data_IF_806343078447
#
_entry.id   IF_806343078447
#
_cell.length_a   1.000
_cell.length_b   1.000
_cell.length_c   1.000
_cell.angle_alpha   90.00
_cell.angle_beta   90.00
_cell.angle_gamma   90.00
#
_symmetry.space_group_name_H-M   'P 1'
#
loop_
_entity.id
_entity.type
_entity.pdbx_description
1 polymer ?
#
# COMPACT_ATOMS: atom_id res chain seq x y z
N UNK A 1 -6.77 17.50 -9.91
CA UNK A 1 -6.72 16.71 -8.78
C UNK A 1 -7.77 15.71 -7.50
N UNK A 2 -8.34 16.77 -6.85
CA UNK A 2 -9.18 16.90 -6.05
C UNK A 2 -10.82 16.32 -6.54
N UNK A 3 -10.92 16.76 -8.20
CA UNK A 3 -12.25 16.56 -8.58
C UNK A 3 -12.05 14.68 -9.23
N UNK A 4 -10.44 14.38 -9.67
CA UNK A 4 -10.32 12.87 -9.82
C UNK A 4 -10.34 12.10 -8.78
N UNK A 5 -10.28 12.67 -7.86
CA UNK A 5 -10.40 11.46 -6.40
C UNK A 5 -11.56 11.57 -6.20
N UNK A 6 -12.46 12.24 -6.29
CA UNK A 6 -13.98 12.75 -5.85
C UNK A 6 -14.91 11.58 -7.07
N UNK A 7 -14.51 11.79 -8.13
CA UNK A 7 -15.00 11.30 -9.43
C UNK A 7 -14.31 10.01 -9.43
N UNK A 8 -13.24 9.33 -8.94
CA UNK A 8 -12.55 7.97 -8.86
C UNK A 8 -13.16 6.95 -7.12
N UNK A 9 -13.37 7.64 -6.83
CA UNK A 9 -14.29 7.12 -5.34
C UNK A 9 -15.18 6.80 -5.94
N UNK A 10 -16.22 7.67 -5.47
CA UNK A 10 -17.77 7.77 -6.27
C UNK A 10 -18.06 7.09 -7.46
N UNK A 11 -17.18 7.16 -8.56
CA UNK A 11 -17.41 5.81 -9.54
C UNK A 11 -16.83 4.82 -9.05
N UNK A 12 -16.29 4.31 -8.59
CA UNK A 12 -15.63 3.01 -8.23
C UNK A 12 -16.56 2.32 -6.96
N UNK A 13 -17.29 3.33 -6.33
CA UNK A 13 -18.28 2.53 -5.34
C UNK A 13 -19.80 2.19 -6.09
N UNK A 14 -19.77 2.74 -7.26
CA UNK A 14 -21.12 2.78 -8.04
C UNK A 14 -20.63 1.15 -9.14
N UNK A 15 -19.90 0.96 -9.41
CA UNK A 15 -20.04 0.01 -10.25
C UNK A 15 -19.67 -0.81 -8.76
N UNK A 16 -19.33 -1.14 -7.67
CA UNK A 16 -18.91 -2.13 -6.66
C UNK A 16 -17.19 -2.51 -6.72
N UNK A 17 -16.57 -1.89 -6.90
CA UNK A 17 -15.26 -1.79 -6.94
C UNK A 17 -14.35 -1.89 -5.24
N UNK A 18 -13.89 -2.93 -5.02
CA UNK A 18 -13.37 -3.28 -3.66
C UNK A 18 -12.56 -2.40 -3.55
N UNK A 19 -12.37 -1.81 -2.19
CA UNK A 19 -11.16 -1.24 -2.01
C UNK A 19 -11.62 0.37 -3.26
N UNK A 20 -12.33 0.89 -3.68
CA UNK A 20 -13.28 2.31 -4.21
C UNK A 20 -12.26 3.45 -4.20
N UNK A 21 -11.97 3.47 -2.59
CA UNK A 21 -11.48 4.98 -1.93
C UNK A 21 -10.46 5.32 -2.48
N UNK A 22 -9.59 4.14 -2.80
CA UNK A 22 -8.13 3.83 -2.97
C UNK A 22 -7.80 3.82 -4.62
N UNK A 23 -8.43 2.70 -4.90
CA UNK A 23 -8.13 1.99 -6.56
C UNK A 23 -8.74 3.25 -7.64
N UNK A 24 -10.16 3.80 -6.98
CA UNK A 24 -11.00 4.56 -7.69
C UNK A 24 -10.14 5.57 -8.44
N UNK A 25 -9.42 6.33 -7.13
CA UNK A 25 -8.37 7.81 -7.38
C UNK A 25 -7.41 7.77 -8.33
N UNK A 26 -7.07 6.42 -8.04
CA UNK A 26 -5.47 5.81 -8.35
C UNK A 26 -5.78 5.75 -9.97
N UNK A 27 -6.71 5.08 -10.29
CA UNK A 27 -7.05 4.59 -11.86
C UNK A 27 -7.61 5.69 -12.46
N UNK A 28 -8.35 6.63 -12.28
CA UNK A 28 -8.70 7.90 -12.59
C UNK A 28 -7.64 8.82 -12.99
N UNK A 29 -6.80 9.13 -11.95
CA UNK A 29 -5.74 9.78 -11.83
C UNK A 29 -4.42 9.73 -12.86
N UNK A 30 -4.32 8.04 -12.55
CA UNK A 30 -3.43 7.55 -13.74
C UNK A 30 -3.83 7.84 -15.45
N UNK A 31 -5.14 8.05 -15.65
CA UNK A 31 -5.54 7.88 -16.77
C UNK A 31 -4.96 9.56 -17.17
N UNK A 32 -5.67 10.07 -16.01
CA UNK A 32 -5.33 11.87 -16.27
C UNK A 32 -3.94 12.27 -16.67
N UNK A 33 -3.32 11.84 -15.66
CA UNK A 33 -1.48 11.51 -15.83
C UNK A 33 -0.80 11.22 -16.94
N UNK A 34 -1.40 10.13 -17.95
CA UNK A 34 -0.80 9.16 -19.13
C UNK A 34 -1.56 10.34 -20.02
N UNK A 35 -2.53 11.25 -20.15
CA UNK A 35 -3.42 11.99 -21.35
C UNK A 35 -2.63 13.30 -20.93
N UNK A 36 -1.54 13.75 -20.19
CA UNK A 36 -1.28 14.93 -20.13
C UNK A 36 -2.12 16.10 -18.85
N UNK A 37 -3.16 15.66 -18.55
CA UNK A 37 -4.01 16.30 -18.23
C UNK A 37 -3.52 17.08 -16.27
N UNK A 38 -2.75 15.85 -16.06
CA UNK A 38 -2.39 15.63 -14.77
C UNK A 38 -1.13 15.79 -14.27
N UNK A 39 -0.07 16.50 -14.67
CA UNK A 39 1.34 16.47 -15.09
C UNK A 39 2.02 17.08 -13.72
N UNK A 40 1.09 17.75 -12.27
CA UNK A 40 1.62 18.10 -11.36
C UNK A 40 1.42 17.40 -10.33
N UNK A 41 2.62 17.03 -9.26
CA UNK A 41 2.16 16.06 -7.84
C UNK A 41 1.55 16.98 -7.07
N UNK A 42 0.62 16.66 -5.72
CA UNK A 42 -0.04 17.30 -4.68
C UNK A 42 0.51 18.31 -4.06
N UNK A 43 0.34 19.56 -3.75
CA UNK A 43 1.05 20.35 -2.59
C UNK A 43 1.61 19.09 -1.90
N UNK A 44 3.13 19.62 -1.00
CA UNK A 44 3.36 18.95 0.29
C UNK A 44 2.80 19.29 0.90
N UNK A 45 2.04 20.29 1.84
CA UNK A 45 1.28 20.40 2.51
C UNK A 45 -0.22 19.14 2.57
N UNK A 46 -0.32 19.11 1.21
CA UNK A 46 -1.44 18.36 1.02
C UNK A 46 -1.33 16.47 1.78
N UNK A 47 -0.17 16.64 1.06
CA UNK A 47 0.60 14.67 1.06
C UNK A 47 0.88 14.90 2.50
N UNK A 48 1.30 15.82 3.64
CA UNK A 48 1.47 15.84 4.50
C UNK A 48 0.02 15.39 5.31
N UNK A 49 -1.01 16.40 5.11
CA UNK A 49 -2.21 16.22 5.68
C UNK A 49 -2.65 15.06 5.33
N UNK A 50 -2.68 14.51 4.23
CA UNK A 50 -3.07 13.11 4.23
C UNK A 50 -2.75 11.86 4.78
N UNK A 51 -1.45 11.93 4.93
CA UNK A 51 -0.41 11.06 5.86
C UNK A 51 -0.84 11.16 7.45
N UNK A 52 -0.97 12.95 7.94
CA UNK A 52 -1.60 12.94 9.11
C UNK A 52 -3.10 12.10 9.54
N UNK A 53 -4.13 12.53 8.71
CA UNK A 53 -5.15 11.54 9.02
C UNK A 53 -5.67 10.34 8.72
N UNK A 54 -4.49 9.59 7.42
CA UNK A 54 -4.35 8.27 7.40
C UNK A 54 -3.67 7.84 8.83
N UNK A 55 -2.69 8.59 9.29
CA UNK A 55 -1.94 7.89 10.86
C UNK A 55 -2.81 8.17 11.90
N UNK A 56 -3.96 9.33 11.94
CA UNK A 56 -5.24 9.62 12.85
C UNK A 56 -6.17 8.12 12.69
N UNK A 57 -6.57 7.64 11.79
CA UNK A 57 -7.19 6.96 10.84
C UNK A 57 -7.06 5.64 11.71
N UNK A 58 -5.78 5.49 11.11
CA UNK A 58 -5.01 3.50 12.01
C UNK A 58 -5.04 4.11 13.63
N UNK A 59 -4.46 4.94 14.02
CA UNK A 59 -4.49 5.04 15.42
C UNK A 59 -5.91 4.74 16.40
N UNK A 60 -6.72 5.50 15.51
CA UNK A 60 -8.08 5.10 16.26
C UNK A 60 -8.63 3.75 16.15
N UNK A 61 -7.83 2.75 15.50
CA UNK A 61 -8.38 1.54 15.58
C UNK A 61 -7.55 0.43 17.15
N UNK A 62 -6.81 1.72 17.54
CA UNK A 62 -5.94 1.18 18.66
C UNK A 62 -6.47 1.67 19.95
N UNK A 63 -7.65 2.91 20.02
CA UNK A 63 -8.93 3.18 21.21
C UNK A 63 -9.14 1.69 21.79
N UNK A 64 -8.89 1.83 23.38
CA UNK A 64 -9.83 0.77 24.02
C UNK A 64 -8.62 -0.47 24.08
N UNK A 65 -7.74 -0.60 23.18
CA UNK A 65 -6.44 -1.48 23.49
C UNK A 65 -5.60 -1.18 24.38
N UNK A 66 -5.53 -2.51 25.14
CA UNK A 66 -4.31 -2.49 26.44
C UNK A 66 -3.05 -2.69 25.76
N UNK A 67 -2.15 -1.79 26.44
CA UNK A 67 -0.52 -1.98 26.62
C UNK A 67 -0.29 -3.34 26.30
N UNK A 68 -0.80 -4.50 27.21
CA UNK A 68 -0.09 -5.80 27.26
C UNK A 68 -0.80 -6.21 25.52
N UNK A 69 -1.94 -5.90 25.14
CA UNK A 69 -2.56 -6.61 23.84
C UNK A 69 -1.44 -6.20 22.95
N UNK A 70 -1.52 -4.52 22.70
CA UNK A 70 -0.09 -4.11 21.75
C UNK A 70 0.89 -4.79 21.99
N UNK A 71 1.37 -4.93 23.33
CA UNK A 71 3.04 -5.95 23.18
C UNK A 71 2.46 -7.41 22.82
N UNK A 72 1.92 -7.92 22.77
CA UNK A 72 1.67 -9.39 21.81
C UNK A 72 1.64 -8.88 20.31
N UNK A 73 0.77 -7.66 19.91
CA UNK A 73 0.62 -7.57 18.37
C UNK A 73 2.15 -7.14 17.83
N UNK A 74 2.57 -6.42 18.54
CA UNK A 74 4.36 -5.74 18.40
C UNK A 74 5.16 -6.71 17.96
N UNK A 75 5.06 -7.88 19.12
CA UNK A 75 6.16 -8.92 19.28
C UNK A 75 5.97 -9.64 17.68
N UNK A 76 4.94 -10.42 17.61
CA UNK A 76 4.24 -11.11 16.54
C UNK A 76 4.58 -10.12 14.68
N UNK A 77 4.60 -8.70 15.10
CA UNK A 77 4.66 -8.01 14.06
C UNK A 77 5.99 -7.43 14.03
N UNK A 78 7.25 -7.89 14.69
CA UNK A 78 8.61 -8.01 14.47
C UNK A 78 8.83 -9.30 14.26
N UNK A 79 8.24 -10.29 14.34
CA UNK A 79 8.93 -11.38 13.84
C UNK A 79 7.79 -11.55 12.27
N UNK A 80 6.99 -11.03 11.93
CA UNK A 80 6.44 -11.38 10.67
C UNK A 80 7.34 -9.83 9.41
N UNK A 81 7.79 -8.94 10.29
CA UNK A 81 8.61 -7.88 9.80
C UNK A 81 10.29 -8.74 9.33
N UNK A 82 10.35 -9.49 10.23
CA UNK A 82 11.80 -10.55 9.91
C UNK A 82 11.32 -11.46 8.87
N UNK A 83 10.36 -11.93 9.00
CA UNK A 83 9.84 -13.07 7.63
C UNK A 83 9.92 -12.18 6.24
N UNK A 84 9.30 -11.22 6.63
CA UNK A 84 9.29 -10.28 5.23
C UNK A 84 10.83 -9.24 4.51
N UNK A 85 11.46 -9.46 5.46
CA UNK A 85 12.79 -8.80 5.45
C UNK A 85 13.58 -9.88 4.85
N UNK A 86 13.69 -11.74 5.03
CA UNK A 86 13.98 -12.43 4.80
C UNK A 86 13.30 -12.51 3.07
N UNK A 87 11.75 -12.49 2.92
CA UNK A 87 12.21 -12.78 1.63
C UNK A 87 12.01 -11.41 0.95
N UNK A 88 12.46 -10.72 1.31
CA UNK A 88 12.91 -8.59 0.43
C UNK A 88 14.03 -9.07 0.11
N UNK A 89 14.97 -10.26 0.78
CA UNK A 89 16.49 -10.25 0.74
C UNK A 89 16.21 -11.23 -0.68
N UNK A 90 15.78 -12.34 0.01
CA UNK A 90 15.36 -13.38 -1.34
C UNK A 90 14.72 -13.18 -2.74
N UNK A 91 13.90 -12.44 -3.05
CA UNK A 91 13.20 -11.75 -3.96
C UNK A 91 14.22 -10.91 -4.51
N UNK A 92 14.96 -9.94 -3.84
CA UNK A 92 15.78 -8.88 -4.34
C UNK A 92 16.95 -9.23 -5.12
N UNK A 93 17.27 -10.97 -4.67
CA UNK A 93 18.56 -11.62 -5.09
C UNK A 93 18.39 -12.21 -6.17
N UNK A 94 16.94 -12.49 -6.85
CA UNK A 94 16.17 -13.26 -7.58
C UNK A 94 16.36 -12.28 -9.14
N UNK A 95 15.94 -11.56 -8.76
CA UNK A 95 15.66 -10.34 -9.53
C UNK A 95 16.95 -9.68 -10.15
N UNK A 96 17.91 -9.44 -9.27
CA UNK A 96 18.85 -8.87 -9.36
C UNK A 96 19.97 -10.44 -10.21
N UNK A 97 19.98 -11.23 -10.21
CA UNK A 97 20.46 -12.51 -10.82
C UNK A 97 20.09 -12.77 -12.31
N UNK A 98 18.67 -12.42 -12.50
CA UNK A 98 18.10 -12.07 -13.80
C UNK A 98 18.08 -11.64 -14.36
N UNK A 99 18.88 -10.37 -14.14
CA UNK A 99 19.07 -9.12 -14.38
C UNK A 99 17.49 -8.03 -14.74
N UNK A 100 16.93 -8.55 -14.14
CA UNK A 100 15.71 -7.61 -14.07
C UNK A 100 15.71 -6.29 -13.19
N UNK A 101 16.50 -5.84 -12.21
CA UNK A 101 17.07 -5.27 -11.17
C UNK A 101 18.28 -4.54 -10.78
N UNK A 102 18.76 -3.72 -10.80
CA UNK A 102 19.30 -3.21 -9.73
C UNK A 102 19.23 -3.23 -8.55
N UNK A 103 20.68 -3.69 -7.72
CA UNK A 103 20.73 -4.33 -5.87
C UNK A 103 19.25 -3.35 -5.21
N UNK A 104 19.64 -1.88 -5.62
CA UNK A 104 19.00 -1.03 -4.47
C UNK A 104 17.36 -0.47 -5.07
N UNK A 105 17.41 -0.70 -6.68
CA UNK A 105 15.90 -0.54 -6.74
C UNK A 105 15.15 -2.01 -6.53
N UNK A 106 15.57 -3.20 -6.81
CA UNK A 106 15.18 -4.55 -6.18
C UNK A 106 14.84 -4.24 -4.83
N UNK A 107 15.45 -4.11 -3.46
CA UNK A 107 15.66 -3.81 -2.35
C UNK A 107 14.12 -2.98 -2.39
N UNK A 108 14.70 -1.83 -2.73
CA UNK A 108 13.62 -0.74 -2.21
C UNK A 108 12.42 -1.07 -2.84
N UNK A 109 11.87 -2.05 -3.72
CA UNK A 109 10.69 -2.20 -4.52
C UNK A 109 10.60 -3.21 -3.68
N UNK A 110 10.96 -4.43 -3.02
CA UNK A 110 10.66 -5.54 -2.29
C UNK A 110 10.28 -5.11 -1.18
N UNK A 111 10.96 -4.50 -0.57
CA UNK A 111 11.13 -4.21 0.90
C UNK A 111 9.28 -3.81 1.44
N UNK A 112 8.93 -4.42 2.59
CA UNK A 112 8.22 -3.79 3.11
C UNK A 112 8.33 -2.51 3.50
N UNK A 113 6.96 -2.25 3.67
CA UNK A 113 7.46 -0.51 4.18
C UNK A 113 6.16 0.52 3.34
N UNK A 114 5.89 1.86 3.57
CA UNK A 114 5.40 2.64 3.00
C UNK A 114 5.78 3.09 1.71
N UNK A 115 5.03 3.54 1.09
CA UNK A 115 4.95 3.96 -0.44
C UNK A 115 6.03 5.36 -0.55
N UNK A 116 5.10 6.34 0.62
CA UNK A 116 5.85 7.94 0.66
C UNK A 116 7.19 7.28 1.31
N UNK A 117 7.62 6.56 2.08
CA UNK A 117 9.09 6.50 2.89
C UNK A 117 10.29 6.09 1.82
N UNK A 118 9.92 5.10 0.96
CA UNK A 118 10.44 4.70 -0.05
C UNK A 118 10.62 5.27 -0.92
N UNK A 119 9.73 6.23 -1.36
CA UNK A 119 9.94 6.91 -2.65
C UNK A 119 10.73 7.65 -2.43
N UNK A 120 11.17 8.45 -0.87
CA UNK A 120 12.25 9.43 -0.46
C UNK A 120 13.25 8.74 -0.56
N UNK A 121 13.21 7.73 0.02
CA UNK A 121 14.49 6.48 -0.14
C UNK A 121 15.44 6.36 -1.37
N UNK A 122 14.35 6.10 -2.22
CA UNK A 122 14.67 6.13 -3.86
C UNK A 122 15.23 7.47 -4.27
N UNK A 123 15.11 8.72 -4.08
CA UNK A 123 15.43 9.55 -4.05
C UNK A 123 16.75 10.05 -3.58
N UNK A 124 16.86 9.69 -2.23
CA UNK A 124 17.93 10.25 -2.05
C UNK A 124 19.05 9.41 -2.88
N UNK A 125 18.62 7.58 -2.49
CA UNK A 125 20.13 6.66 -3.31
C UNK A 125 19.94 6.92 -4.27
N UNK A 126 19.05 8.20 -5.15
CA UNK A 126 19.79 8.27 -6.92
C UNK A 126 19.09 6.93 -7.44
N UNK A 127 18.35 5.89 -6.92
CA UNK A 127 17.29 4.82 -7.65
C UNK A 127 16.36 5.19 -8.46
N UNK A 128 16.39 4.56 -9.33
CA UNK A 128 14.80 4.80 -10.54
C UNK A 128 13.59 4.64 -9.72
N UNK A 129 13.51 5.99 -9.86
CA UNK A 129 11.98 6.26 -9.10
C UNK A 129 10.78 5.68 -9.32
N UNK A 130 11.18 5.37 -10.95
CA UNK A 130 9.64 5.06 -11.69
C UNK A 130 9.57 4.05 -11.35
N UNK A 131 10.17 2.82 -11.72
CA UNK A 131 10.59 1.31 -11.15
C UNK A 131 9.93 1.34 -9.89
N UNK A 132 10.21 1.98 -8.76
CA UNK A 132 10.32 1.25 -7.17
C UNK A 132 7.99 1.91 -6.91
N UNK A 133 8.17 3.17 -7.58
CA UNK A 133 6.67 3.27 -7.69
C UNK A 133 5.56 2.85 -8.31
N UNK A 134 6.17 1.87 -9.46
CA UNK A 134 5.86 1.25 -10.24
C UNK A 134 5.06 -0.32 -9.20
N UNK A 135 5.85 -0.78 -8.77
CA UNK A 135 5.91 -2.09 -7.85
C UNK A 135 5.41 -1.71 -6.58
N UNK A 136 5.40 -0.78 -6.30
CA UNK A 136 4.45 -0.15 -4.92
C UNK A 136 2.94 -0.09 -5.30
N UNK A 137 2.86 0.55 -6.16
CA UNK A 137 1.42 0.77 -7.01
C UNK A 137 1.01 -0.78 -7.00
N UNK A 138 1.77 -2.01 -8.11
CA UNK A 138 0.92 -2.94 -8.85
C UNK A 138 1.18 -3.70 -7.45
N UNK A 139 1.74 -3.78 -6.41
CA UNK A 139 1.33 -4.36 -4.52
C UNK A 139 -0.07 -3.54 -4.26
N UNK A 140 -0.52 -2.80 -4.36
CA UNK A 140 -1.54 -1.94 -3.75
C UNK A 140 -2.70 -2.57 -4.55
N UNK A 141 -2.23 -2.57 -5.86
CA UNK A 141 -3.72 -3.07 -6.99
C UNK A 141 -3.80 -4.99 -6.54
N UNK A 142 -2.72 -5.71 -6.59
CA UNK A 142 -2.89 -7.28 -6.61
C UNK A 142 -3.10 -7.51 -4.69
N UNK A 143 -2.78 -6.29 -3.40
CA UNK A 143 -3.24 -7.17 -2.60
C UNK A 143 -4.72 -6.57 -2.25
N UNK A 144 -5.32 -5.46 -2.39
CA UNK A 144 -6.88 -5.01 -2.50
C UNK A 144 -7.62 -6.04 -3.65
N UNK A 145 -7.35 -6.17 -4.78
CA UNK A 145 -8.17 -7.05 -5.73
C UNK A 145 -8.15 -8.53 -5.42
N UNK A 146 -7.19 -8.83 -4.82
CA UNK A 146 -6.35 -10.21 -4.55
C UNK A 146 -7.13 -10.61 -3.09
N UNK A 147 -7.01 -9.82 -2.42
CA UNK A 147 -7.52 -10.20 -0.69
C UNK A 147 -9.19 -10.99 -1.11
N UNK A 148 -10.14 -10.31 -1.70
CA UNK A 148 -11.37 -11.28 -1.48
C UNK A 148 -11.49 -12.23 -2.24
N UNK A 149 -10.61 -12.31 -3.56
CA UNK A 149 -10.37 -13.37 -4.39
C UNK A 149 -9.82 -14.77 -3.71
N UNK A 150 -8.82 -14.54 -3.11
CA UNK A 150 -8.25 -15.28 -1.85
C UNK A 150 -8.94 -15.83 -1.15
N UNK A 151 -9.62 -15.22 -0.10
CA UNK A 151 -10.45 -15.17 0.23
C UNK A 151 -11.82 -16.36 0.03
N UNK A 152 -12.29 -15.82 -1.08
CA UNK A 152 -13.27 -16.75 -1.51
C UNK A 152 -12.65 -18.42 -1.86
N UNK A 153 -11.67 -18.34 -2.30
CA UNK A 153 -10.71 -19.61 -2.51
C UNK A 153 -10.58 -20.85 -1.26
N UNK A 154 -9.96 -19.88 -0.50
CA UNK A 154 -9.45 -20.87 0.70
C UNK A 154 -10.13 -20.55 1.58
N UNK A 155 -11.59 -20.76 1.59
CA UNK A 155 -12.68 -21.00 2.40
C UNK A 155 -12.72 -20.22 3.85
N UNK A 156 -12.32 -18.98 4.09
CA UNK A 156 -11.25 -18.26 5.63
C UNK A 156 -12.64 -18.57 5.94
N UNK A 157 -12.79 -20.07 6.85
CA UNK A 157 -14.06 -19.89 8.12
C UNK A 157 -13.75 -18.30 8.37
N UNK A 158 -14.81 -17.50 8.55
CA UNK A 158 -15.27 -16.29 9.23
C UNK A 158 -15.46 -17.25 10.42
N UNK A 159 -14.69 -16.50 11.63
CA UNK A 159 -15.02 -16.85 12.93
C UNK A 159 -16.26 -15.89 13.27
N UNK A 160 -17.05 -16.52 13.21
CA UNK A 160 -18.32 -15.08 13.18
C UNK A 160 -18.35 -14.97 14.71
N UNK A 161 -18.39 -13.75 14.76
CA UNK A 161 -18.26 -13.25 15.85
C UNK A 161 -19.52 -13.24 16.27
N UNK A 162 -19.45 -14.12 17.67
CA UNK A 162 -20.90 -13.75 18.57
C UNK A 162 -21.39 -13.00 18.54
N UNK A 163 -22.98 -12.49 18.22
CA UNK A 163 -23.14 -11.10 18.88
C UNK A 163 -23.83 -11.45 20.25
N UNK A 164 -23.23 -11.36 21.48
CA UNK A 164 -24.19 -11.29 22.93
C UNK A 164 -25.04 -9.58 22.96
N UNK A 165 -26.33 -9.87 22.85
CA UNK A 165 -27.07 -9.18 23.30
C UNK A 165 -28.04 -8.59 21.93
#
# INVERSE_FOLDING_TARGET
>A
MVAAALIGWKGGERIGLFGASILGPMIVTAVLSLSGVIEHRPPREAIVAAQYFIGIGIGVGYVGVTLLEIRKDVLAGIAFVGILAVLTVMVTEIVVVLGFANPVEGFLSFAPGGQAEMTVLAIVAGADLGFIVVHHLTRIVLVILGAPIFAAFFKVRGRGGDTPG
#
